data_IF_023265640235
#
_entry.id   IF_023265640235
#
_cell.length_a   1.000
_cell.length_b   1.000
_cell.length_c   1.000
_cell.angle_alpha   90.00
_cell.angle_beta   90.00
_cell.angle_gamma   90.00
#
_symmetry.space_group_name_H-M   'P 1'
#
loop_
_entity.id
_entity.type
_entity.pdbx_description
1 polymer ?
#
# COMPACT_ATOMS: atom_id res chain seq x y z
N UNK A 1 6.49 45.81 0.73
CA UNK A 1 5.08 45.30 0.06
C UNK A 1 4.87 43.91 -0.04
N UNK A 2 3.74 43.49 0.38
CA UNK A 2 2.98 42.47 0.20
C UNK A 2 1.86 42.29 -1.43
N UNK A 3 2.24 41.26 -1.71
CA UNK A 3 1.49 40.20 -2.68
C UNK A 3 1.81 39.10 -3.27
N UNK A 4 1.21 37.94 -2.99
CA UNK A 4 -0.14 37.71 -2.26
C UNK A 4 -0.78 36.09 -2.33
N UNK A 5 -1.12 35.56 -1.82
CA UNK A 5 -1.52 34.28 -1.71
C UNK A 5 -2.27 33.61 -2.85
N UNK A 6 -1.46 31.93 -3.36
CA UNK A 6 -2.71 31.55 -4.17
C UNK A 6 -3.58 30.70 -3.29
N UNK A 7 -4.49 31.05 -3.50
CA UNK A 7 -6.00 30.29 -3.07
C UNK A 7 -6.01 28.87 -3.11
N UNK A 8 -6.66 28.57 -2.02
CA UNK A 8 -6.98 26.73 -2.32
C UNK A 8 -8.19 26.74 -1.97
N UNK A 9 -9.16 26.92 -3.37
CA UNK A 9 -10.64 26.29 -3.45
C UNK A 9 -10.77 25.29 -3.11
N UNK A 10 -11.99 25.14 -1.72
CA UNK A 10 -12.45 24.35 -1.19
C UNK A 10 -13.61 23.94 -1.76
N UNK A 11 -14.17 23.17 -2.60
CA UNK A 11 -15.67 23.04 -2.58
C UNK A 11 -16.46 21.71 -1.53
N UNK A 12 -16.84 22.28 -0.51
CA UNK A 12 -18.07 21.73 0.12
C UNK A 12 -19.46 21.76 -0.44
N UNK A 13 -19.91 20.48 -1.23
CA UNK A 13 -21.30 21.08 -1.58
C UNK A 13 -22.02 19.33 -1.45
N UNK A 14 -22.73 19.59 -0.21
CA UNK A 14 -23.55 18.44 0.09
C UNK A 14 -25.16 18.84 -0.51
N UNK A 15 -26.26 17.67 -0.77
CA UNK A 15 -27.38 17.44 -0.62
C UNK A 15 -27.91 17.58 -1.72
N UNK A 16 -28.47 16.56 -2.49
CA UNK A 16 -29.93 16.09 -2.48
C UNK A 16 -30.06 14.79 -3.11
N UNK A 17 -31.28 14.35 -2.17
CA UNK A 17 -32.74 14.08 -2.90
C UNK A 17 -33.05 12.41 -3.53
N UNK A 18 -33.41 11.73 -2.61
CA UNK A 18 -33.76 10.39 -3.00
C UNK A 18 -34.81 10.38 -4.08
N UNK A 19 -34.87 8.84 -4.58
CA UNK A 19 -35.77 8.61 -5.64
C UNK A 19 -36.60 7.33 -5.19
N UNK A 20 -37.44 7.36 -4.58
CA UNK A 20 -38.43 6.14 -4.23
C UNK A 20 -39.80 6.39 -5.20
N UNK A 21 -39.54 5.37 -6.43
CA UNK A 21 -41.16 5.28 -7.46
C UNK A 21 -41.46 4.19 -6.73
N UNK A 22 -42.55 3.81 -5.76
CA UNK A 22 -43.68 3.17 -5.99
C UNK A 22 -44.65 3.90 -6.79
N UNK A 23 -45.20 2.85 -7.54
CA UNK A 23 -46.42 3.82 -7.98
C UNK A 23 -47.48 2.23 -8.26
N UNK A 24 -48.05 1.59 -7.20
CA UNK A 24 -49.39 0.90 -7.45
C UNK A 24 -50.28 2.12 -8.29
N UNK A 25 -50.76 1.28 -8.81
CA UNK A 25 -52.12 1.55 -10.06
C UNK A 25 -52.16 0.52 -10.70
N UNK A 26 -53.62 0.13 -10.21
CA UNK A 26 -54.29 -1.01 -11.02
C UNK A 26 -55.25 -0.68 -11.79
N UNK A 27 -55.44 -0.75 -13.12
CA UNK A 27 -56.12 -0.27 -13.41
C UNK A 27 -55.95 -1.08 -14.98
N UNK A 28 -57.06 -2.06 -15.54
CA UNK A 28 -56.98 -3.11 -16.64
C UNK A 28 -57.85 -2.26 -17.42
N UNK A 29 -57.31 -2.32 -18.84
CA UNK A 29 -58.72 -2.64 -19.74
C UNK A 29 -57.79 -2.54 -21.35
N UNK A 30 -58.34 -3.59 -22.53
CA UNK A 30 -57.82 -3.50 -23.47
C UNK A 30 -56.95 -4.45 -24.18
N UNK A 31 -57.07 -5.62 -24.70
CA UNK A 31 -56.64 -6.50 -25.80
C UNK A 31 -56.57 -5.62 -26.58
N UNK A 32 -55.43 -5.05 -27.41
CA UNK A 32 -54.89 -4.71 -28.47
C UNK A 32 -54.44 -5.95 -29.24
N UNK A 33 -54.81 -7.07 -29.71
CA UNK A 33 -54.63 -7.75 -30.89
C UNK A 33 -54.42 -6.88 -32.36
N UNK A 34 -52.83 -5.61 -32.26
CA UNK A 34 -51.77 -5.19 -33.62
C UNK A 34 -51.70 -6.43 -34.25
N UNK A 35 -52.61 -6.67 -35.65
CA UNK A 35 -51.82 -7.44 -36.39
C UNK A 35 -50.76 -7.19 -37.26
N UNK A 36 -49.80 -7.36 -37.24
CA UNK A 36 -48.60 -7.42 -38.23
C UNK A 36 -48.93 -8.38 -39.23
N UNK A 37 -49.63 -7.79 -40.13
CA UNK A 37 -49.64 -8.50 -41.26
C UNK A 37 -48.57 -8.83 -42.04
N UNK A 38 -48.17 -10.31 -41.84
CA UNK A 38 -47.30 -11.17 -41.91
C UNK A 38 -47.49 -10.67 -44.08
N UNK A 39 -46.07 -10.36 -44.46
CA UNK A 39 -45.93 -10.54 -45.90
C UNK A 39 -46.42 -11.90 -46.60
N UNK A 40 -47.37 -12.11 -46.88
CA UNK A 40 -47.76 -13.48 -47.65
C UNK A 40 -46.95 -12.91 -49.03
N UNK A 41 -46.12 -14.02 -49.11
CA UNK A 41 -45.52 -13.88 -50.70
C UNK A 41 -43.93 -14.25 -50.45
N UNK A 42 -43.41 -15.29 -49.97
CA UNK A 42 -41.92 -16.01 -50.25
C UNK A 42 -42.32 -16.81 -50.72
N UNK A 43 -42.30 -17.42 -52.14
CA UNK A 43 -41.97 -18.35 -53.35
C UNK A 43 -40.64 -18.94 -53.12
N UNK A 44 -40.39 -19.87 -52.67
CA UNK A 44 -39.96 -21.42 -52.62
C UNK A 44 -38.56 -21.53 -54.24
N UNK A 45 -37.43 -20.02 -53.46
CA UNK A 45 -36.55 -20.57 -54.41
C UNK A 45 -35.33 -20.67 -53.20
N UNK A 46 -34.79 -22.22 -52.98
CA UNK A 46 -33.27 -22.66 -51.90
C UNK A 46 -32.41 -21.68 -52.55
N UNK A 47 -31.99 -20.33 -51.32
CA UNK A 47 -31.48 -20.11 -51.29
C UNK A 47 -29.59 -21.30 -50.62
N UNK A 48 -29.61 -22.03 -51.11
CA UNK A 48 -28.46 -22.42 -49.94
C UNK A 48 -27.36 -21.67 -50.04
N UNK A 49 -26.98 -21.20 -48.87
CA UNK A 49 -25.59 -20.34 -48.80
C UNK A 49 -25.67 -19.16 -47.35
N UNK A 50 -24.82 -19.24 -46.41
CA UNK A 50 -24.79 -18.92 -45.72
C UNK A 50 -24.72 -19.40 -44.10
N UNK A 51 -25.44 -20.35 -43.90
CA UNK A 51 -25.36 -21.15 -42.74
C UNK A 51 -24.16 -21.27 -41.71
N UNK A 52 -23.46 -21.94 -42.44
CA UNK A 52 -22.30 -22.22 -42.09
C UNK A 52 -20.56 -21.57 -41.68
N UNK A 53 -20.33 -20.47 -42.45
CA UNK A 53 -19.93 -19.30 -42.47
C UNK A 53 -19.58 -18.72 -40.65
N UNK A 54 -20.98 -18.14 -40.88
CA UNK A 54 -21.20 -17.47 -39.42
C UNK A 54 -21.16 -17.91 -38.20
N UNK A 55 -21.55 -19.47 -38.14
CA UNK A 55 -21.33 -20.74 -37.33
C UNK A 55 -19.89 -20.54 -37.16
N UNK A 56 -18.83 -20.64 -38.04
CA UNK A 56 -17.46 -21.15 -37.66
C UNK A 56 -16.70 -19.93 -37.71
N UNK A 57 -16.63 -18.96 -37.94
CA UNK A 57 -16.36 -17.49 -37.48
C UNK A 57 -16.52 -17.56 -36.19
N UNK A 58 -18.05 -17.44 -35.61
CA UNK A 58 -18.52 -17.77 -33.84
C UNK A 58 -17.45 -18.67 -33.46
N UNK A 59 -17.39 -19.93 -33.75
CA UNK A 59 -16.50 -20.90 -32.73
C UNK A 59 -15.23 -20.55 -32.88
N UNK A 60 -14.74 -19.77 -33.89
CA UNK A 60 -13.16 -19.67 -34.03
C UNK A 60 -13.02 -18.62 -33.01
N UNK A 61 -14.47 -17.30 -32.98
CA UNK A 61 -14.07 -16.12 -32.25
C UNK A 61 -14.08 -16.96 -30.37
N UNK A 62 -15.21 -18.15 -30.29
CA UNK A 62 -15.21 -18.84 -28.74
C UNK A 62 -14.22 -19.10 -28.10
N UNK A 63 -13.27 -19.61 -29.40
CA UNK A 63 -11.73 -20.62 -29.14
C UNK A 63 -10.93 -19.45 -28.80
N UNK A 64 -10.43 -18.46 -29.57
CA UNK A 64 -9.94 -16.98 -29.21
C UNK A 64 -10.19 -16.46 -27.96
N UNK A 65 -11.37 -16.16 -27.39
CA UNK A 65 -11.75 -15.84 -26.15
C UNK A 65 -11.37 -16.45 -25.27
N UNK A 66 -11.75 -17.79 -25.20
CA UNK A 66 -11.31 -18.84 -24.43
C UNK A 66 -9.89 -18.91 -23.73
N UNK A 67 -8.94 -19.01 -25.17
CA UNK A 67 -7.33 -19.25 -25.21
C UNK A 67 -6.84 -17.34 -24.50
N UNK A 68 -7.62 -16.43 -24.95
CA UNK A 68 -7.25 -15.38 -24.01
C UNK A 68 -7.18 -15.25 -23.23
N UNK A 69 -8.53 -15.89 -22.29
CA UNK A 69 -8.91 -15.59 -20.97
C UNK A 69 -7.94 -16.51 -19.78
N UNK A 70 -7.49 -17.63 -20.69
CA UNK A 70 -6.60 -18.41 -20.02
C UNK A 70 -5.38 -18.04 -19.84
N UNK A 71 -4.95 -17.35 -20.83
CA UNK A 71 -3.28 -16.00 -20.88
C UNK A 71 -3.88 -15.33 -19.77
N UNK A 72 -4.50 -14.45 -19.91
CA UNK A 72 -5.01 -13.31 -19.00
C UNK A 72 -4.77 -13.89 -17.34
N UNK A 73 -5.66 -15.08 -16.98
CA UNK A 73 -5.52 -15.90 -16.25
C UNK A 73 -4.03 -16.09 -15.30
N UNK A 74 -2.95 -16.80 -16.40
CA UNK A 74 -1.68 -17.00 -15.95
C UNK A 74 -0.76 -15.40 -15.59
N UNK A 75 -1.03 -14.88 -16.51
CA UNK A 75 -0.50 -13.58 -16.93
C UNK A 75 -0.74 -12.65 -15.18
N UNK A 76 -2.12 -12.67 -14.94
CA UNK A 76 -2.74 -12.54 -13.43
C UNK A 76 -1.80 -13.40 -12.18
N UNK A 77 -1.72 -14.57 -12.09
CA UNK A 77 -0.81 -14.92 -11.20
C UNK A 77 0.12 -14.57 -10.88
N UNK A 78 0.72 -14.42 -12.71
CA UNK A 78 2.10 -14.21 -12.49
C UNK A 78 2.70 -12.93 -11.53
N UNK A 79 1.91 -11.74 -12.34
CA UNK A 79 1.89 -10.91 -11.33
C UNK A 79 1.26 -10.47 -10.27
N UNK A 80 0.65 -11.25 -9.56
CA UNK A 80 0.54 -10.81 -8.46
C UNK A 80 1.70 -12.12 -7.14
N UNK A 81 2.36 -13.47 -8.02
CA UNK A 81 3.40 -13.62 -7.12
C UNK A 81 5.05 -12.34 -7.18
N UNK A 82 4.79 -11.70 -8.56
CA UNK A 82 5.75 -10.47 -8.53
C UNK A 82 5.62 -9.71 -7.75
N UNK A 83 3.88 -9.03 -7.37
CA UNK A 83 4.25 -8.08 -5.93
C UNK A 83 4.61 -9.03 -5.10
N UNK A 84 4.18 -10.11 -4.57
CA UNK A 84 4.45 -10.70 -2.97
C UNK A 84 6.00 -10.34 -3.17
N UNK A 85 6.77 -10.86 -3.75
CA UNK A 85 7.77 -11.00 -4.12
C UNK A 85 8.41 -9.31 -3.32
N UNK A 86 7.68 -8.52 -4.15
CA UNK A 86 8.62 -7.14 -4.34
C UNK A 86 7.99 -6.85 -2.34
N UNK A 87 6.62 -6.95 -2.31
CA UNK A 87 6.37 -6.36 -0.78
C UNK A 87 7.25 -7.11 0.23
N UNK A 88 7.63 -8.90 0.17
CA UNK A 88 8.84 -9.64 0.93
C UNK A 88 10.06 -8.55 1.17
N UNK A 89 10.60 -8.68 -0.28
CA UNK A 89 11.93 -7.25 -0.53
C UNK A 89 11.95 -6.31 0.23
N UNK A 90 10.88 -5.47 -0.09
CA UNK A 90 10.51 -4.36 1.05
C UNK A 90 10.47 -4.59 2.24
N UNK A 91 10.00 -5.16 2.90
CA UNK A 91 9.98 -5.74 4.59
C UNK A 91 11.34 -6.17 4.88
N UNK A 92 11.64 -7.19 4.46
CA UNK A 92 13.57 -7.69 4.55
C UNK A 92 13.81 -6.38 4.03
N UNK A 93 13.83 -5.47 3.67
CA UNK A 93 14.95 -4.27 3.25
C UNK A 93 14.60 -3.05 4.44
N UNK A 94 13.47 -2.81 5.18
CA UNK A 94 13.28 -2.15 6.33
C UNK A 94 13.52 -2.92 7.35
N UNK A 95 13.43 -3.97 7.32
CA UNK A 95 13.73 -4.88 8.44
C UNK A 95 15.72 -4.67 9.05
N UNK A 96 16.29 -4.88 7.69
CA UNK A 96 18.03 -4.65 7.99
C UNK A 96 18.17 -3.01 8.05
N UNK A 97 17.60 -2.56 7.40
CA UNK A 97 17.60 -1.34 7.91
C UNK A 97 18.00 -0.89 9.58
N UNK A 98 16.59 -1.27 10.08
CA UNK A 98 16.50 -1.14 10.93
C UNK A 98 17.18 -2.17 12.28
N UNK A 99 17.28 -3.16 11.93
CA UNK A 99 18.48 -4.19 12.43
C UNK A 99 20.03 -3.45 12.81
N UNK A 100 20.48 -2.74 11.51
CA UNK A 100 21.67 -1.65 11.62
C UNK A 100 21.34 -0.78 11.81
N UNK A 101 20.56 0.45 12.33
CA UNK A 101 20.18 1.34 13.05
C UNK A 101 20.19 0.86 14.58
N UNK A 102 19.69 0.09 15.15
CA UNK A 102 20.02 -1.00 16.30
C UNK A 102 21.22 -1.13 17.09
N UNK A 103 21.97 -2.07 15.82
CA UNK A 103 23.30 -2.54 16.01
C UNK A 103 23.80 -1.81 16.23
N UNK A 104 24.70 -0.23 15.39
CA UNK A 104 25.08 1.05 15.73
C UNK A 104 24.66 1.63 17.02
N UNK A 105 23.41 2.18 17.28
CA UNK A 105 23.17 2.47 18.48
C UNK A 105 23.60 2.01 19.85
N UNK A 106 23.72 0.36 19.67
CA UNK A 106 24.36 -0.39 20.41
C UNK A 106 25.54 -0.59 20.58
N UNK A 107 26.38 -0.64 19.71
CA UNK A 107 27.63 0.26 19.23
C UNK A 107 28.62 0.83 20.14
N UNK A 108 27.75 2.01 20.09
CA UNK A 108 27.59 3.82 20.53
C UNK A 108 28.02 3.60 21.85
N UNK A 109 26.69 2.75 22.69
CA UNK A 109 26.50 2.62 23.99
C UNK A 109 27.51 1.66 24.85
N UNK A 110 27.83 1.31 24.04
CA UNK A 110 28.77 0.11 24.60
C UNK A 110 30.39 0.81 24.24
N UNK A 111 30.55 1.70 23.45
CA UNK A 111 31.55 2.55 23.25
C UNK A 111 32.29 3.22 24.77
N UNK A 112 30.72 3.75 24.64
CA UNK A 112 30.50 5.15 25.94
C UNK A 112 29.92 4.71 27.48
N UNK A 113 29.97 3.00 27.70
CA UNK A 113 30.16 2.75 28.80
C UNK A 113 31.26 1.92 29.07
N UNK A 114 32.04 2.02 28.40
CA UNK A 114 33.90 1.72 28.59
C UNK A 114 34.59 2.91 29.11
N UNK A 115 34.21 3.78 28.25
CA UNK A 115 34.91 5.01 28.80
C UNK A 115 34.53 5.48 30.48
N UNK A 116 33.14 5.23 30.72
CA UNK A 116 33.03 5.55 31.66
C UNK A 116 33.25 4.59 32.72
N UNK A 117 33.58 3.23 32.57
CA UNK A 117 34.26 1.88 33.14
C UNK A 117 35.42 2.34 33.26
N UNK A 118 36.27 2.81 32.70
CA UNK A 118 37.64 3.40 32.84
C UNK A 118 37.81 3.94 33.58
N UNK A 119 36.88 5.60 33.85
CA UNK A 119 36.22 6.60 34.38
C UNK A 119 36.33 6.65 35.83
N UNK A 120 35.15 5.73 35.93
CA UNK A 120 34.77 4.88 37.23
C UNK A 120 35.94 4.37 37.96
N UNK A 121 36.50 3.23 37.39
CA UNK A 121 38.16 2.80 37.54
C UNK A 121 39.03 3.87 38.55
N UNK A 122 38.95 4.94 37.88
CA UNK A 122 40.02 5.77 38.33
C UNK A 122 39.38 6.78 39.49
N UNK A 123 38.61 7.26 39.26
CA UNK A 123 37.75 7.84 40.45
C UNK A 123 37.98 6.78 41.90
N UNK A 124 37.27 5.35 41.37
CA UNK A 124 37.57 4.59 42.65
C UNK A 124 38.96 4.50 43.59
N UNK A 125 40.09 4.45 42.85
CA UNK A 125 41.10 4.26 43.04
C UNK A 125 42.04 5.81 43.65
N UNK A 126 41.52 6.66 43.03
CA UNK A 126 41.76 7.95 43.77
C UNK A 126 40.99 7.92 45.08
N UNK A 127 39.75 7.52 44.75
CA UNK A 127 38.64 7.66 46.37
C UNK A 127 39.30 7.12 47.36
N UNK A 128 39.96 6.19 47.54
CA UNK A 128 40.62 5.24 48.52
C UNK A 128 41.90 5.45 48.88
N UNK A 129 42.73 6.51 48.27
CA UNK A 129 44.31 7.02 48.37
C UNK A 129 44.06 8.15 49.55
N UNK A 130 44.82 7.82 51.22
CA UNK A 130 44.46 8.74 51.96
C UNK A 130 45.39 9.86 52.06
N UNK A 131 46.26 9.96 51.05
CA UNK A 131 47.18 11.81 50.85
C UNK A 131 46.94 11.84 49.18
N UNK A 132 46.32 12.90 48.77
CA UNK A 132 45.92 13.41 47.61
C UNK A 132 47.13 14.82 47.14
N UNK A 133 48.05 14.78 46.45
CA UNK A 133 48.37 15.87 45.50
C UNK A 133 46.82 16.27 45.24
N UNK A 134 47.16 18.14 44.92
CA UNK A 134 46.57 18.48 44.63
C UNK A 134 45.72 18.54 43.29
N UNK A 135 46.73 17.96 42.34
CA UNK A 135 46.41 17.48 40.69
C UNK A 135 45.25 16.35 41.02
N UNK A 136 45.87 15.09 41.81
CA UNK A 136 45.03 14.18 42.21
C UNK A 136 43.33 14.99 42.45
N UNK A 137 43.40 15.75 43.90
CA UNK A 137 42.32 16.36 44.32
C UNK A 137 41.67 16.60 43.07
N UNK A 138 41.93 17.92 42.00
CA UNK A 138 41.45 18.48 40.88
C UNK A 138 40.79 17.22 40.24
N UNK A 139 41.59 16.05 39.91
CA UNK A 139 41.09 15.33 38.96
C UNK A 139 40.02 13.89 39.60
N UNK A 140 40.00 13.94 40.88
CA UNK A 140 38.63 13.29 41.63
C UNK A 140 37.68 13.88 41.47
N UNK A 141 37.67 15.55 41.45
CA UNK A 141 36.36 16.19 41.53
C UNK A 141 35.77 16.58 39.63
N UNK A 142 36.45 16.75 38.90
CA UNK A 142 36.16 16.44 37.66
C UNK A 142 35.51 14.97 37.41
N UNK A 143 35.78 14.07 38.02
CA UNK A 143 35.57 12.60 37.56
C UNK A 143 34.41 12.60 37.78
N UNK A 144 34.00 12.88 39.26
CA UNK A 144 32.70 12.66 39.79
C UNK A 144 31.22 13.79 39.29
N UNK A 145 31.69 15.10 38.35
CA UNK A 145 31.00 15.78 37.94
C UNK A 145 30.34 14.48 36.71
N UNK A 146 32.00 14.21 35.76
CA UNK A 146 31.33 13.52 34.99
C UNK A 146 30.54 12.47 34.59
N UNK A 147 30.92 11.87 36.31
CA UNK A 147 30.11 10.59 36.38
C UNK A 147 28.85 10.60 36.65
N UNK A 148 28.34 11.57 37.68
CA UNK A 148 27.35 11.52 38.48
C UNK A 148 26.56 12.87 38.29
N UNK A 149 26.63 13.74 37.46
CA UNK A 149 25.92 14.99 37.36
C UNK A 149 25.27 15.29 36.20
N UNK A 150 24.84 13.89 35.57
CA UNK A 150 24.13 13.74 34.18
C UNK A 150 23.03 12.87 34.59
N UNK A 151 21.94 14.10 35.46
CA UNK A 151 21.04 13.59 35.56
C UNK A 151 19.88 14.59 35.07
#
# INVERSE_FOLDING_TARGET
MSLGNMSVGGNTGSDSSGSKRAREGDAGDSNFVGSISRPMGRDANKKQGKGTSSRKEKAEALNVVHEDWDEYKHFKEQEFERLDKIVLAQHEATKEHQEATKAQEEASRIKLEAVRTKKMKMFMKLSVKEHLDDYNKQLLEMLKMELFEDA
#
